data_IF_758625291694
#
_entry.id   IF_758625291694
#
_cell.length_a   1.000
_cell.length_b   1.000
_cell.length_c   1.000
_cell.angle_alpha   90.00
_cell.angle_beta   90.00
_cell.angle_gamma   90.00
#
_symmetry.space_group_name_H-M   'P 1'
#
loop_
_entity.id
_entity.type
_entity.pdbx_description
1 polymer ?
#
# COMPACT_ATOMS: atom_id res chain seq x y z
N UNK A 1 -2.55 4.99 -18.42
CA UNK A 1 -2.64 4.99 -19.78
C UNK A 1 -4.20 4.89 -19.50
N UNK A 2 -5.53 4.97 -19.85
CA UNK A 2 -6.74 4.45 -19.37
C UNK A 2 -7.19 3.38 -20.77
N UNK A 3 -6.36 3.19 -21.64
CA UNK A 3 -6.67 2.10 -22.78
C UNK A 3 -7.82 2.46 -23.38
N UNK A 4 -8.15 1.37 -24.27
CA UNK A 4 -9.10 1.80 -25.85
C UNK A 4 -10.61 2.66 -25.02
N UNK A 5 -11.20 2.06 -24.46
CA UNK A 5 -12.53 2.15 -23.68
C UNK A 5 -12.59 3.20 -22.55
N UNK A 6 -11.42 3.93 -22.11
CA UNK A 6 -11.28 5.11 -21.47
C UNK A 6 -11.63 5.96 -21.46
N UNK A 7 -12.35 6.95 -22.86
CA UNK A 7 -13.33 7.91 -22.61
C UNK A 7 -14.61 7.42 -22.30
N UNK A 8 -15.04 6.33 -22.74
CA UNK A 8 -16.03 5.51 -22.46
C UNK A 8 -16.58 5.09 -20.61
N UNK A 9 -15.68 4.66 -20.46
CA UNK A 9 -15.72 4.55 -18.94
C UNK A 9 -15.42 5.58 -18.30
N UNK A 10 -14.49 6.61 -18.41
CA UNK A 10 -14.97 8.01 -17.81
C UNK A 10 -16.12 8.89 -17.63
N UNK A 11 -17.00 8.78 -19.07
CA UNK A 11 -18.15 8.67 -18.97
C UNK A 11 -19.11 8.55 -18.30
N UNK A 12 -18.95 7.30 -18.12
CA UNK A 12 -20.38 6.29 -17.49
C UNK A 12 -20.18 6.47 -15.93
N UNK A 13 -18.85 7.14 -15.66
CA UNK A 13 -18.35 7.11 -14.10
C UNK A 13 -18.81 8.67 -14.14
N UNK A 14 -18.91 9.99 -15.20
CA UNK A 14 -19.04 10.82 -14.26
C UNK A 14 -20.39 11.28 -14.70
N UNK A 15 -21.55 10.83 -15.68
CA UNK A 15 -22.56 10.26 -15.48
C UNK A 15 -23.31 9.86 -14.00
N UNK A 16 -22.62 9.31 -13.64
CA UNK A 16 -23.08 8.45 -12.61
C UNK A 16 -23.79 7.25 -12.63
N UNK A 17 -23.45 6.53 -14.20
CA UNK A 17 -23.77 4.91 -14.55
C UNK A 17 -23.29 4.21 -13.92
N UNK A 18 -21.76 4.26 -13.54
CA UNK A 18 -20.77 3.77 -12.93
C UNK A 18 -20.55 4.51 -11.29
N UNK A 19 -20.61 3.79 -10.41
CA UNK A 19 -19.91 4.29 -9.15
C UNK A 19 -18.56 3.70 -8.90
N UNK A 20 -17.40 4.72 -9.42
CA UNK A 20 -15.86 4.32 -9.15
C UNK A 20 -15.96 3.84 -7.76
N UNK A 21 -14.63 2.41 -8.10
CA UNK A 21 -14.31 1.80 -6.80
C UNK A 21 -12.43 1.47 -7.38
N UNK A 22 -11.86 2.00 -7.91
CA UNK A 22 -10.43 1.59 -8.10
C UNK A 22 -9.73 2.83 -7.63
N UNK A 23 -8.40 1.45 -7.19
CA UNK A 23 -7.62 2.71 -6.23
C UNK A 23 -6.46 2.84 -6.75
N UNK A 24 -5.56 4.10 -6.28
CA UNK A 24 -4.15 4.47 -6.85
C UNK A 24 -3.42 3.41 -6.03
N UNK A 25 -2.30 3.11 -7.17
CA UNK A 25 -1.60 1.83 -7.16
C UNK A 25 0.15 2.52 -6.91
N UNK A 26 -0.15 3.29 -6.62
CA UNK A 26 1.27 4.53 -6.34
C UNK A 26 0.88 5.85 -5.76
N UNK A 27 1.62 6.45 -4.68
CA UNK A 27 1.70 7.55 -3.85
C UNK A 27 1.95 8.72 -4.74
N UNK A 28 0.86 9.77 -5.16
CA UNK A 28 1.27 11.15 -5.99
C UNK A 28 1.72 11.96 -4.71
N UNK A 29 2.88 12.48 -4.90
CA UNK A 29 3.39 13.30 -4.49
C UNK A 29 2.49 14.97 -4.60
N UNK A 30 3.08 15.72 -3.45
CA UNK A 30 2.31 17.58 -3.99
C UNK A 30 3.36 18.01 -5.00
N UNK A 31 4.48 17.89 -4.75
CA UNK A 31 5.70 18.06 -5.87
C UNK A 31 6.93 17.05 -6.46
N UNK A 32 7.48 17.26 -7.63
CA UNK A 32 8.09 16.39 -7.75
C UNK A 32 9.57 16.54 -6.78
N UNK A 33 10.03 17.49 -6.14
CA UNK A 33 10.92 17.39 -5.36
C UNK A 33 10.68 16.81 -3.72
N UNK A 34 9.48 16.71 -3.81
CA UNK A 34 9.13 15.07 -2.76
C UNK A 34 9.57 14.01 -3.24
N UNK A 35 9.83 13.60 -4.17
CA UNK A 35 10.30 11.98 -5.00
C UNK A 35 11.65 11.52 -4.64
N UNK A 36 11.67 10.53 -3.89
CA UNK A 36 12.94 10.05 -3.12
C UNK A 36 13.95 10.53 -4.15
N UNK A 37 13.97 9.90 -5.71
CA UNK A 37 15.22 10.17 -6.63
C UNK A 37 15.76 11.32 -6.94
N UNK A 38 14.70 12.32 -6.55
CA UNK A 38 14.88 14.12 -6.63
C UNK A 38 15.51 14.42 -5.38
N UNK A 39 14.81 13.83 -4.07
CA UNK A 39 15.62 14.26 -3.10
C UNK A 39 17.15 13.82 -2.20
N UNK A 40 17.59 12.84 -3.40
CA UNK A 40 19.10 12.03 -3.04
C UNK A 40 19.22 12.29 -4.48
N UNK A 41 19.10 13.34 -5.12
CA UNK A 41 19.66 13.98 -6.72
C UNK A 41 20.20 12.67 -7.64
N UNK A 42 19.55 11.33 -7.46
CA UNK A 42 19.52 10.50 -8.07
C UNK A 42 18.86 10.97 -9.45
N UNK A 43 17.96 11.52 -9.76
CA UNK A 43 17.10 11.65 -11.33
C UNK A 43 17.60 13.24 -11.17
N UNK A 44 18.01 13.21 -12.80
CA UNK A 44 17.65 12.16 -14.05
C UNK A 44 19.08 11.41 -14.23
N UNK A 45 19.51 11.51 -13.30
CA UNK A 45 21.33 10.30 -13.50
C UNK A 45 22.34 11.69 -13.43
N UNK A 46 23.67 11.02 -12.96
CA UNK A 46 25.04 12.00 -13.28
C UNK A 46 25.38 10.91 -14.68
N UNK A 47 26.24 12.53 -15.64
CA UNK A 47 26.85 11.90 -16.20
C UNK A 47 28.09 11.29 -16.02
N UNK A 48 28.59 10.46 -16.93
CA UNK A 48 29.40 9.24 -16.95
C UNK A 48 30.85 10.16 -17.21
N UNK A 49 31.67 9.91 -16.18
CA UNK A 49 32.91 10.04 -16.89
C UNK A 49 33.31 9.78 -18.12
N UNK A 50 34.70 10.10 -19.29
CA UNK A 50 34.90 9.86 -20.17
C UNK A 50 35.49 7.96 -20.40
N UNK A 51 35.87 8.03 -19.07
CA UNK A 51 36.05 6.34 -18.95
C UNK A 51 35.12 5.62 -18.55
N UNK A 52 34.22 5.74 -17.39
CA UNK A 52 32.83 5.40 -17.48
C UNK A 52 31.76 4.75 -19.08
N UNK A 53 32.30 5.95 -19.39
CA UNK A 53 31.22 6.02 -20.65
C UNK A 53 31.76 4.67 -21.95
N UNK A 54 33.56 4.95 -21.88
CA UNK A 54 34.07 3.82 -22.64
C UNK A 54 33.50 2.42 -22.39
N UNK A 55 33.94 2.12 -21.25
CA UNK A 55 33.59 1.01 -20.55
C UNK A 55 32.14 0.32 -20.60
N UNK A 56 30.85 1.46 -20.52
CA UNK A 56 29.86 1.06 -20.37
C UNK A 56 28.75 1.18 -21.56
N UNK A 57 29.85 1.93 -22.58
CA UNK A 57 28.70 2.29 -24.03
C UNK A 57 27.22 3.64 -23.13
N UNK A 58 27.24 4.13 -22.16
CA UNK A 58 26.45 4.56 -21.57
C UNK A 58 26.69 6.24 -21.18
N UNK A 59 25.42 6.70 -21.46
CA UNK A 59 25.78 8.68 -21.03
C UNK A 59 25.20 8.86 -19.71
N UNK A 60 24.56 8.46 -19.15
CA UNK A 60 24.14 8.27 -17.41
C UNK A 60 23.89 7.15 -16.63
N UNK A 61 24.32 7.30 -15.65
CA UNK A 61 24.18 6.58 -14.28
C UNK A 61 23.20 6.68 -13.41
N UNK A 62 22.55 6.06 -12.75
CA UNK A 62 21.98 6.38 -12.26
C UNK A 62 21.73 5.49 -10.86
N UNK A 63 21.59 6.09 -9.60
CA UNK A 63 21.70 5.11 -7.92
C UNK A 63 20.83 4.80 -7.44
N UNK A 64 20.05 3.90 -7.23
CA UNK A 64 19.18 4.09 -6.34
C UNK A 64 19.02 3.92 -4.98
N UNK A 65 19.31 4.61 -3.89
CA UNK A 65 19.82 5.16 -2.66
C UNK A 65 18.40 4.59 -2.03
N UNK A 66 17.87 4.72 -1.97
CA UNK A 66 16.34 4.42 -1.41
C UNK A 66 16.36 3.28 -1.29
N UNK A 67 16.67 2.25 -1.37
CA UNK A 67 16.74 0.97 -0.63
C UNK A 67 14.97 0.53 -0.77
N UNK A 68 14.76 -0.10 0.26
CA UNK A 68 13.02 -0.52 0.27
C UNK A 68 12.26 0.69 0.64
N UNK A 69 13.14 2.03 0.85
CA UNK A 69 12.08 3.07 1.03
C UNK A 69 11.36 3.38 -0.37
N UNK A 70 10.75 2.87 -1.22
CA UNK A 70 9.99 3.41 -2.61
C UNK A 70 8.02 3.57 -1.82
N UNK A 71 8.07 4.53 -2.90
CA UNK A 71 6.61 5.15 -2.82
C UNK A 71 6.46 5.20 -1.42
N UNK A 72 4.71 4.48 -0.72
CA UNK A 72 4.58 5.04 0.11
C UNK A 72 5.18 4.29 1.18
N UNK A 73 6.26 3.78 1.29
CA UNK A 73 7.06 3.22 2.26
C UNK A 73 8.23 4.39 2.20
N UNK A 74 8.17 5.14 1.37
CA UNK A 74 9.11 6.27 1.80
C UNK A 74 8.35 7.63 2.21
N UNK A 75 7.05 7.60 1.85
CA UNK A 75 6.15 9.10 2.51
C UNK A 75 5.76 8.84 4.01
N UNK A 76 5.32 7.24 3.98
CA UNK A 76 4.78 6.74 5.22
C UNK A 76 6.22 7.09 6.46
N UNK A 77 7.38 6.28 6.19
CA UNK A 77 8.55 6.75 6.79
C UNK A 77 8.66 8.17 7.34
N UNK A 78 9.25 9.13 6.19
CA UNK A 78 9.25 10.27 7.16
C UNK A 78 8.17 10.92 7.22
N UNK A 79 6.67 10.61 7.10
CA UNK A 79 5.52 11.83 7.55
C UNK A 79 5.39 12.56 6.29
N UNK A 80 5.69 12.52 5.49
CA UNK A 80 5.68 13.53 3.85
C UNK A 80 3.94 13.78 3.47
N UNK A 81 3.57 14.96 3.83
CA UNK A 81 2.43 14.62 3.32
C UNK A 81 2.37 14.81 1.85
N UNK A 82 1.16 13.67 1.28
CA UNK A 82 0.96 13.36 -0.33
C UNK A 82 -0.15 14.14 -0.76
N UNK A 83 -0.40 14.46 -1.85
CA UNK A 83 -1.61 14.81 -2.94
C UNK A 83 -2.13 13.39 -2.63
N UNK A 84 -2.01 12.61 -2.86
CA UNK A 84 -2.85 11.21 -2.85
C UNK A 84 -2.46 10.06 -2.45
N UNK A 85 -2.64 9.38 -1.42
CA UNK A 85 -1.52 7.96 -0.60
C UNK A 85 -2.18 7.24 -1.92
N UNK A 86 -0.91 6.08 -1.94
CA UNK A 86 -1.26 4.65 -1.89
C UNK A 86 -2.64 4.15 -1.62
N UNK A 87 -3.50 3.49 -2.40
CA UNK A 87 -4.83 3.16 -1.87
C UNK A 87 -5.89 3.93 -2.00
N UNK A 88 -5.67 5.84 -2.58
CA UNK A 88 -6.73 6.39 -2.52
C UNK A 88 -7.79 6.11 -3.75
N UNK A 89 -8.78 5.83 -2.74
CA UNK A 89 -9.91 6.31 -3.82
C UNK A 89 -11.16 6.79 -4.10
N UNK A 90 -12.40 7.16 -4.81
CA UNK A 90 -13.53 7.71 -4.37
C UNK A 90 -14.54 6.70 -4.85
N UNK A 91 -15.79 7.42 -4.22
CA UNK A 91 -16.95 6.63 -4.25
C UNK A 91 -17.95 7.27 -4.07
N UNK A 92 -19.32 7.31 -4.35
CA UNK A 92 -20.62 7.85 -4.98
C UNK A 92 -21.55 7.45 -3.58
N UNK A 93 -20.85 6.13 -2.67
CA UNK A 93 -21.68 6.12 -1.38
C UNK A 93 -20.31 5.82 -0.16
N UNK A 94 -20.59 5.50 0.53
CA UNK A 94 -19.83 5.63 2.14
C UNK A 94 -19.72 4.06 2.74
N UNK A 95 -18.70 3.93 3.42
CA UNK A 95 -18.60 2.47 3.92
C UNK A 95 -18.43 3.01 5.11
N UNK A 96 -18.77 1.82 6.43
CA UNK A 96 -18.01 1.63 7.64
C UNK A 96 -17.37 0.63 7.58
N UNK A 97 -16.55 0.34 8.69
CA UNK A 97 -15.88 -0.80 9.33
C UNK A 97 -15.87 -1.24 10.75
N UNK A 98 -16.24 -2.24 10.75
CA UNK A 98 -16.65 -2.67 11.99
C UNK A 98 -15.38 -3.42 13.26
N UNK A 99 -15.70 -3.67 13.77
CA UNK A 99 -14.53 -4.11 14.89
C UNK A 99 -13.85 -5.77 13.96
N UNK A 100 -12.70 -5.70 14.35
CA UNK A 100 -11.51 -6.39 13.70
C UNK A 100 -11.31 -7.20 14.44
N UNK A 101 -11.44 -8.79 13.98
CA UNK A 101 -11.24 -9.98 14.56
C UNK A 101 -9.55 -10.55 13.73
N UNK A 102 -9.06 -11.03 15.00
CA UNK A 102 -8.01 -11.96 14.59
C UNK A 102 -7.98 -13.26 15.32
N UNK A 103 -7.42 -14.20 14.65
CA UNK A 103 -8.02 -15.71 15.10
C UNK A 103 -6.41 -16.32 14.58
N UNK A 104 -5.78 -16.15 15.77
CA UNK A 104 -4.27 -17.48 15.54
C UNK A 104 -5.12 -18.99 15.25
N UNK A 105 -4.19 -19.83 14.20
CA UNK A 105 -4.41 -20.98 13.49
C UNK A 105 -3.54 -21.49 14.06
N UNK A 106 -2.44 -21.58 13.84
CA UNK A 106 -1.03 -22.20 14.24
C UNK A 106 0.50 -21.46 14.29
N UNK A 107 0.44 -20.92 15.36
CA UNK A 107 1.37 -20.34 16.04
C UNK A 107 2.08 -19.00 14.79
N UNK A 108 1.55 -19.09 13.73
CA UNK A 108 2.17 -17.95 12.27
C UNK A 108 1.41 -18.06 10.96
N UNK A 109 -0.01 -18.39 11.91
CA UNK A 109 -0.40 -18.16 10.81
C UNK A 109 -1.93 -17.49 11.67
N UNK A 110 -2.75 -16.65 10.69
CA UNK A 110 -3.69 -15.80 11.35
C UNK A 110 -4.54 -15.20 10.92
N UNK A 111 -6.03 -16.01 10.66
CA UNK A 111 -7.41 -15.40 10.17
C UNK A 111 -7.33 -14.02 10.58
N UNK A 112 -7.67 -13.03 9.73
CA UNK A 112 -8.42 -11.57 10.39
C UNK A 112 -9.46 -11.53 9.22
N UNK A 113 -10.38 -11.07 9.87
CA UNK A 113 -11.60 -10.90 9.33
C UNK A 113 -12.39 -9.35 10.05
N UNK A 114 -12.77 -8.63 9.09
CA UNK A 114 -13.44 -7.19 9.37
C UNK A 114 -14.69 -6.67 8.51
N UNK A 115 -15.54 -6.51 9.20
CA UNK A 115 -17.13 -6.58 8.57
C UNK A 115 -17.12 -5.06 8.25
N UNK A 116 -17.35 -4.82 7.06
CA UNK A 116 -17.93 -3.30 6.10
C UNK A 116 -19.02 -3.53 5.45
N UNK A 117 -19.52 -2.33 6.02
CA UNK A 117 -21.14 -2.09 5.56
C UNK A 117 -21.65 -0.82 5.14
N UNK A 118 -22.43 -0.93 3.76
CA UNK A 118 -22.29 0.04 2.82
C UNK A 118 -23.34 1.23 3.58
N UNK A 119 -23.42 2.20 4.39
CA UNK A 119 -23.73 3.04 4.94
C UNK A 119 -24.41 4.62 3.85
N UNK A 120 -24.15 4.23 2.89
CA UNK A 120 -24.68 5.09 2.00
C UNK A 120 -26.06 4.88 0.73
N UNK A 121 -26.56 5.21 -0.38
CA UNK A 121 -27.79 5.23 -0.69
C UNK A 121 -27.58 4.39 -2.16
N UNK A 122 -26.39 4.00 -2.94
CA UNK A 122 -26.22 3.65 -3.94
C UNK A 122 -24.94 2.00 -3.66
N UNK A 123 -25.41 1.14 -4.52
CA UNK A 123 -24.38 0.09 -4.71
C UNK A 123 -23.27 0.66 -4.80
N UNK A 124 -22.28 0.44 -3.95
CA UNK A 124 -20.87 0.18 -4.50
C UNK A 124 -19.86 -0.95 -4.24
N UNK A 125 -18.11 -0.85 -4.29
CA UNK A 125 -17.21 -1.56 -4.24
C UNK A 125 -16.36 -0.90 -3.38
N UNK A 126 -16.16 -1.51 -1.91
CA UNK A 126 -15.16 -0.83 -1.50
C UNK A 126 -13.45 -2.02 -1.51
N UNK A 127 -12.69 -1.44 -1.71
CA UNK A 127 -11.16 -2.47 -1.42
C UNK A 127 -10.52 -2.33 -0.17
N UNK A 128 -10.63 -2.91 0.74
CA UNK A 128 -10.19 -3.28 2.02
C UNK A 128 -8.65 -3.35 2.14
N UNK A 129 -7.94 -2.87 2.41
CA UNK A 129 -6.53 -3.17 2.42
C UNK A 129 -5.69 -3.28 3.91
N UNK A 130 -4.66 -4.44 3.85
CA UNK A 130 -4.43 -5.05 5.01
C UNK A 130 -2.77 -4.75 4.61
N UNK A 131 -2.36 -4.11 6.19
CA UNK A 131 -0.80 -4.19 6.30
C UNK A 131 -0.19 -4.22 7.51
N UNK A 132 1.32 -4.99 7.60
CA UNK A 132 1.64 -5.25 8.42
C UNK A 132 3.08 -4.52 8.92
N UNK A 133 3.35 -4.29 10.14
CA UNK A 133 4.70 -4.08 10.58
C UNK A 133 5.02 -3.99 12.02
N UNK A 134 6.31 -4.18 12.18
CA UNK A 134 6.88 -4.10 13.45
C UNK A 134 6.02 -3.12 14.60
N UNK A 135 5.79 -3.38 15.49
CA UNK A 135 5.04 -2.42 16.30
C UNK A 135 6.47 -1.77 17.28
N UNK A 136 7.71 -1.83 17.08
CA UNK A 136 8.79 -0.95 17.40
C UNK A 136 9.40 -1.37 16.00
N UNK A 137 9.06 -0.48 14.90
CA UNK A 137 9.77 0.18 13.88
C UNK A 137 11.61 0.04 13.76
N UNK A 138 12.38 -0.64 13.32
CA UNK A 138 13.63 -0.17 13.16
C UNK A 138 13.59 0.58 11.92
N UNK A 139 14.84 1.74 12.09
CA UNK A 139 14.81 2.49 11.59
C UNK A 139 14.99 1.74 9.92
N UNK A 140 15.30 1.10 9.72
CA UNK A 140 15.99 0.17 8.31
C UNK A 140 14.80 0.29 7.93
N UNK A 141 14.00 -0.56 8.84
CA UNK A 141 12.41 -1.14 8.13
C UNK A 141 11.42 0.07 7.83
N UNK A 142 10.06 -0.15 6.32
CA UNK A 142 9.20 0.09 6.63
C UNK A 142 8.22 0.33 7.94
N UNK A 143 7.14 1.63 7.83
CA UNK A 143 6.48 1.63 8.97
C UNK A 143 4.86 0.37 8.79
N UNK A 144 4.78 0.29 7.72
CA UNK A 144 4.17 -0.68 7.43
C UNK A 144 3.90 -1.27 5.85
N UNK A 145 3.83 -2.47 5.90
CA UNK A 145 4.25 -3.16 4.33
C UNK A 145 2.54 -3.76 3.87
N UNK A 146 1.81 -3.62 2.84
CA UNK A 146 0.65 -4.56 2.16
C UNK A 146 1.15 -5.72 2.15
N UNK A 147 0.31 -6.47 2.62
CA UNK A 147 -0.03 -7.65 2.78
C UNK A 147 -1.02 -8.90 2.69
N UNK A 148 -2.32 -7.63 1.95
CA UNK A 148 -3.30 -8.38 1.45
C UNK A 148 -4.53 -7.17 1.06
N UNK A 149 -5.28 -7.51 0.19
CA UNK A 149 -6.76 -6.85 -0.21
C UNK A 149 -7.25 -7.72 -0.74
N UNK A 150 -8.88 -7.19 0.01
CA UNK A 150 -9.81 -7.90 -0.72
C UNK A 150 -11.00 -6.54 -0.99
N UNK A 151 -11.35 -7.07 -2.46
CA UNK A 151 -13.02 -5.80 -2.78
C UNK A 151 -14.01 -6.58 -2.24
N UNK A 152 -14.52 -5.74 -2.06
CA UNK A 152 -16.46 -6.13 -1.48
C UNK A 152 -17.46 -5.43 -2.52
N UNK A 153 -18.14 -6.21 -2.94
CA UNK A 153 -19.53 -5.88 -3.59
C UNK A 153 -20.40 -5.93 -2.25
N UNK A 154 -21.05 -4.45 -2.38
CA UNK A 154 -22.29 -4.09 -1.28
C UNK A 154 -23.05 -3.25 -1.82
N UNK A 155 -24.64 -3.93 -1.60
CA UNK A 155 -25.81 -3.16 -2.06
C UNK A 155 -25.82 -2.10 -0.64
N UNK A 156 -26.54 -0.88 -0.75
CA UNK A 156 -26.87 -0.28 0.41
C UNK A 156 -27.86 -0.78 1.49
N UNK A 157 -26.76 -0.39 2.77
CA UNK A 157 -27.00 -1.23 4.24
C UNK A 157 -26.72 -2.69 4.00
N UNK A 158 -26.01 -3.23 3.53
CA UNK A 158 -24.98 -4.50 3.09
C UNK A 158 -24.42 -4.51 4.07
N UNK A 159 -23.81 -5.70 4.65
CA UNK A 159 -22.39 -5.57 5.77
C UNK A 159 -21.62 -7.34 4.45
N UNK A 160 -20.43 -7.36 4.34
CA UNK A 160 -20.08 -8.49 4.10
C UNK A 160 -18.79 -8.09 5.11
N UNK A 161 -18.13 -9.25 4.98
CA UNK A 161 -16.31 -9.41 5.70
C UNK A 161 -15.31 -9.58 5.08
N UNK A 162 -14.50 -8.65 4.95
CA UNK A 162 -13.19 -8.64 4.29
C UNK A 162 -12.47 -10.44 5.17
N UNK A 163 -12.06 -11.06 4.74
CA UNK A 163 -10.94 -11.95 5.12
C UNK A 163 -9.71 -12.06 4.67
N UNK A 164 -8.66 -11.98 5.19
CA UNK A 164 -7.84 -12.29 5.25
C UNK A 164 -6.76 -13.82 6.08
N UNK A 165 -5.93 -13.83 5.66
CA UNK A 165 -5.06 -14.98 5.87
C UNK A 165 -3.62 -14.48 5.78
N UNK A 166 -2.93 -14.47 7.00
CA UNK A 166 -1.75 -13.98 7.15
C UNK A 166 -0.74 -15.31 7.49
N UNK A 167 -0.09 -15.65 6.62
CA UNK A 167 0.97 -16.84 7.23
C UNK A 167 2.53 -16.02 7.83
N UNK A 168 3.73 -16.81 7.63
CA UNK A 168 4.53 -16.61 7.89
C UNK A 168 5.29 -15.63 7.07
N UNK A 169 5.49 -15.87 5.89
CA UNK A 169 5.45 -14.76 5.39
C UNK A 169 5.16 -13.00 5.06
N UNK A 170 3.89 -12.90 5.62
CA UNK A 170 3.57 -11.52 5.60
C UNK A 170 4.30 -10.84 6.82
N UNK A 171 5.51 -12.44 7.62
CA UNK A 171 6.41 -11.33 8.87
C UNK A 171 7.84 -11.49 8.21
N UNK A 172 7.99 -11.78 7.19
CA UNK A 172 9.55 -12.02 6.57
C UNK A 172 10.23 -10.68 6.22
N UNK A 173 11.50 -10.59 6.79
CA UNK A 173 12.61 -10.05 6.06
C UNK A 173 13.56 -10.71 5.43
N UNK A 174 14.21 -10.19 4.64
CA UNK A 174 15.42 -10.51 4.36
C UNK A 174 16.09 -9.69 4.89
N UNK A 175 17.19 -10.87 4.94
CA UNK A 175 18.29 -10.43 5.92
C UNK A 175 19.66 -10.72 4.95
N UNK A 176 20.48 -9.39 4.55
CA UNK A 176 21.37 -9.40 3.86
C UNK A 176 22.66 -10.05 4.07
N UNK A 177 22.76 -10.54 5.32
CA UNK A 177 23.80 -10.72 5.77
C UNK A 177 24.21 -12.22 5.83
N UNK A 178 22.91 -13.04 6.03
CA UNK A 178 22.86 -14.40 5.55
C UNK A 178 22.22 -14.47 4.17
N UNK A 179 21.80 -13.28 3.23
CA UNK A 179 20.96 -13.82 2.36
C UNK A 179 19.61 -14.97 2.29
N UNK A 180 19.31 -14.35 3.45
CA UNK A 180 17.82 -15.43 3.52
C UNK A 180 17.04 -14.65 4.02
N UNK A 181 15.79 -14.95 3.80
CA UNK A 181 13.82 -14.63 4.23
C UNK A 181 13.92 -15.18 5.72
N UNK A 182 14.17 -14.48 6.58
CA UNK A 182 13.54 -14.50 8.24
C UNK A 182 12.40 -14.27 8.63
N UNK A 183 12.07 -14.64 9.55
CA UNK A 183 10.67 -14.51 10.53
C UNK A 183 11.42 -13.67 11.78
N UNK A 184 11.16 -12.44 11.91
CA UNK A 184 11.74 -12.21 13.54
C UNK A 184 10.76 -12.16 14.25
N UNK A 185 10.51 -13.00 15.83
CA UNK A 185 10.11 -13.17 16.85
C UNK A 185 9.36 -11.54 17.40
N UNK A 186 8.56 -11.46 17.84
CA UNK A 186 8.77 -10.02 18.03
C UNK A 186 6.67 -9.58 17.91
N UNK A 187 7.03 -8.53 18.30
CA UNK A 187 5.12 -7.94 17.99
C UNK A 187 5.19 -7.24 16.79
N UNK A 188 3.67 -7.23 16.59
CA UNK A 188 3.47 -6.74 14.73
C UNK A 188 2.08 -6.46 15.01
N UNK A 189 2.34 -5.14 14.45
CA UNK A 189 0.88 -3.95 14.27
C UNK A 189 0.17 -4.23 13.07
N UNK A 190 -0.68 -4.75 12.64
CA UNK A 190 -1.96 -5.28 11.69
C UNK A 190 -2.99 -4.19 11.68
N UNK A 191 -2.72 -3.59 10.17
CA UNK A 191 -3.82 -2.26 10.06
C UNK A 191 -4.41 -2.74 9.20
N UNK A 192 -6.08 -2.22 9.38
CA UNK A 192 -6.64 -2.46 8.24
C UNK A 192 -7.42 -1.05 7.73
N UNK A 193 -7.67 -0.47 6.37
CA UNK A 193 -8.07 0.74 5.96
C UNK A 193 -8.64 0.28 4.54
N UNK A 194 -8.90 1.77 3.62
CA UNK A 194 -9.32 2.05 3.22
C UNK A 194 -8.08 2.78 1.91
N UNK A 195 -6.99 3.10 2.71
CA UNK A 195 -6.20 3.31 2.18
C UNK A 195 -4.44 3.49 3.13
N UNK A 196 -3.36 3.54 2.75
CA UNK A 196 -2.25 3.85 3.48
C UNK A 196 -2.41 4.54 4.51
N UNK A 197 -2.97 5.94 4.14
CA UNK A 197 -3.48 6.74 5.30
C UNK A 197 -4.63 7.04 6.00
N UNK A 198 -5.20 6.09 5.36
CA UNK A 198 -6.64 6.00 5.99
C UNK A 198 -7.16 4.73 6.88
N UNK A 199 -6.39 4.54 7.53
CA UNK A 199 -6.75 3.41 8.51
C UNK A 199 -7.82 3.65 9.54
N UNK A 200 -8.65 2.62 9.33
CA UNK A 200 -9.63 2.02 10.27
C UNK A 200 -9.69 1.48 11.71
N UNK A 201 -8.62 0.55 11.57
CA UNK A 201 -8.78 -0.39 12.48
C UNK A 201 -7.46 -0.98 12.61
N UNK A 202 -6.84 -0.78 13.95
CA UNK A 202 -5.43 -1.50 14.34
C UNK A 202 -5.51 -2.30 15.33
N UNK A 203 -4.49 -3.40 15.39
CA UNK A 203 -4.17 -4.54 16.63
C UNK A 203 -2.68 -4.87 16.16
N UNK A 204 -2.65 -5.86 17.36
CA UNK A 204 -1.49 -6.37 17.79
C UNK A 204 -1.33 -7.46 18.04
N UNK A 205 -0.32 -8.13 17.57
CA UNK A 205 -0.38 -9.63 17.19
C UNK A 205 1.27 -9.65 17.83
N UNK A 206 1.70 -11.16 18.55
CA UNK A 206 3.02 -11.59 18.59
C UNK A 206 3.35 -12.88 18.17
N UNK A 207 4.53 -12.84 17.65
CA UNK A 207 4.72 -13.90 17.14
C UNK A 207 6.51 -14.75 17.80
#
# INVERSE_FOLDING_TARGET
YAGMEGGRALGEVLFGEVNPSGKLVMTMPKSLDQVPAMVFGDFPGRALTEEEHERMNAKLTETYREGVFVGYRYYDKYQIPVQFPFGHGLSYTTFAYGDMQVKELDGQTFKVQIPVTNTGKLAGKETVELYVGETEVSPENPVKELKGFCKLSLAPGETKYAEFELTADAFRHFDEKTDAWKVIAGSYTIYIGSSVSDIRSVTTITI
#
